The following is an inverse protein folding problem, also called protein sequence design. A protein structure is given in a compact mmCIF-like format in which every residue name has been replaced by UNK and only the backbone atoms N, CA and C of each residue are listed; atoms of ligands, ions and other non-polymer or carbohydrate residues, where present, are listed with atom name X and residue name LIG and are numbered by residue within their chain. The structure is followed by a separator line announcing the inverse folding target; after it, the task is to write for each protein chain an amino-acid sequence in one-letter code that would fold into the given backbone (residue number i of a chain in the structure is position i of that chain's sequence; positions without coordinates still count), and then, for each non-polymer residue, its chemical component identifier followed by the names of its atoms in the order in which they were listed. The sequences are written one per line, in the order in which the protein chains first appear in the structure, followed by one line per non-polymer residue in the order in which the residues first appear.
data_IF_860154813608
#
_entry.id   IF_860154813608
#
_cell.length_a   1.000
_cell.length_b   1.000
_cell.length_c   1.000
_cell.angle_alpha   90.00
_cell.angle_beta   90.00
_cell.angle_gamma   90.00
#
_symmetry.space_group_name_H-M   'P 1'
#
loop_
_entity.id
_entity.type
_entity.pdbx_description
1 polymer ?
#
# COMPACT_ATOMS: atom_id res chain seq x y z
N UNK A 1 22.27 51.61 -38.20
CA UNK A 1 22.90 50.23 -38.20
C UNK A 1 22.07 49.57 -38.40
N UNK A 2 21.88 48.41 -39.62
CA UNK A 2 21.41 47.19 -39.95
C UNK A 2 19.87 47.00 -39.10
N UNK A 3 19.19 46.55 -40.18
CA UNK A 3 17.94 46.04 -39.88
C UNK A 3 17.92 44.60 -40.70
N UNK A 4 16.78 43.38 -40.20
CA UNK A 4 16.46 42.73 -40.58
C UNK A 4 14.96 42.26 -40.16
N UNK A 5 14.26 42.41 -40.21
CA UNK A 5 13.61 41.44 -41.61
C UNK A 5 13.08 39.87 -41.02
N UNK A 6 11.69 39.40 -41.39
CA UNK A 6 11.22 39.12 -41.63
C UNK A 6 9.30 38.86 -41.00
N UNK A 7 8.53 39.35 -41.39
CA UNK A 7 7.43 39.10 -42.57
C UNK A 7 6.20 37.73 -41.99
N UNK A 8 4.87 38.07 -41.64
CA UNK A 8 3.43 37.45 -41.82
C UNK A 8 3.72 36.02 -41.90
N UNK A 9 2.68 35.65 -41.68
CA UNK A 9 1.50 34.49 -41.99
C UNK A 9 1.50 33.79 -43.32
N UNK A 10 0.70 32.50 -42.97
CA UNK A 10 -0.27 31.68 -44.62
C UNK A 10 -0.34 30.31 -43.91
N UNK A 11 -1.36 29.83 -43.83
CA UNK A 11 -1.97 28.78 -43.51
C UNK A 11 -2.67 28.56 -44.80
N UNK A 12 -2.20 27.02 -45.72
CA UNK A 12 -3.26 25.77 -46.83
C UNK A 12 -2.97 24.90 -45.67
N UNK A 13 -4.22 24.45 -46.19
CA UNK A 13 -4.62 22.72 -46.42
C UNK A 13 -4.36 22.10 -47.25
N UNK A 14 -4.13 20.59 -46.99
CA UNK A 14 -4.21 19.96 -47.71
C UNK A 14 -4.94 18.80 -46.65
N UNK A 15 -6.31 18.07 -47.04
CA UNK A 15 -6.75 17.90 -48.27
C UNK A 15 -6.98 15.92 -48.43
N UNK A 16 -7.57 15.82 -47.78
CA UNK A 16 -8.26 14.19 -47.60
C UNK A 16 -8.31 13.89 -49.23
N UNK A 17 -7.80 12.93 -49.77
CA UNK A 17 -8.36 12.34 -51.06
C UNK A 17 -8.73 11.12 -50.49
N UNK A 18 -9.91 10.14 -50.74
CA UNK A 18 -10.66 9.26 -50.86
C UNK A 18 -10.12 8.26 -51.94
N UNK A 19 -10.02 6.69 -51.16
CA UNK A 19 -10.60 5.76 -51.97
C UNK A 19 -11.27 4.84 -51.02
N UNK A 20 -12.80 4.46 -51.67
CA UNK A 20 -14.00 3.96 -51.00
C UNK A 20 -13.90 2.69 -51.38
N UNK A 21 -13.86 1.46 -50.11
CA UNK A 21 -14.60 0.30 -50.13
C UNK A 21 -15.74 0.25 -49.33
N UNK A 22 -16.57 -0.52 -49.51
CA UNK A 22 -17.83 -1.16 -48.94
C UNK A 22 -18.24 -1.60 -47.84
N UNK A 23 -18.99 -1.96 -46.84
CA UNK A 23 -18.37 -2.43 -45.79
C UNK A 23 -19.10 -4.22 -45.26
N UNK A 24 -18.62 -4.52 -44.59
CA UNK A 24 -19.62 -5.51 -43.51
C UNK A 24 -18.02 -6.27 -42.90
N UNK A 25 -17.96 -6.32 -41.71
CA UNK A 25 -18.37 -7.00 -40.20
C UNK A 25 -17.85 -5.98 -38.93
N UNK A 26 -18.60 -6.26 -37.94
CA UNK A 26 -18.87 -5.19 -36.95
C UNK A 26 -17.94 -5.99 -35.94
N UNK A 27 -17.31 -5.42 -35.02
CA UNK A 27 -16.96 -4.71 -33.91
C UNK A 27 -15.62 -6.27 -33.57
N UNK A 28 -14.56 -5.20 -33.38
CA UNK A 28 -13.70 -5.36 -32.05
C UNK A 28 -12.24 -4.49 -32.05
N UNK A 29 -12.99 -3.40 -31.34
CA UNK A 29 -11.55 -2.54 -31.10
C UNK A 29 -10.59 -3.50 -30.42
N UNK A 30 -9.69 -3.91 -30.42
CA UNK A 30 -8.33 -4.36 -29.60
C UNK A 30 -8.33 -3.58 -28.77
N UNK A 31 -8.61 -3.35 -27.27
CA UNK A 31 -8.31 -2.98 -26.54
C UNK A 31 -7.26 -3.29 -26.34
N UNK A 32 -5.90 -2.67 -25.25
CA UNK A 32 -4.37 -3.13 -25.25
C UNK A 32 -5.05 -4.31 -24.24
N UNK A 33 -4.72 -5.70 -24.37
CA UNK A 33 -4.62 -6.47 -23.19
C UNK A 33 -3.83 -6.24 -22.48
N UNK A 34 -4.04 -5.69 -21.28
CA UNK A 34 -3.43 -5.55 -20.04
C UNK A 34 -3.46 -6.87 -19.58
N UNK A 35 -1.76 -7.57 -19.84
CA UNK A 35 -1.70 -8.40 -18.91
C UNK A 35 -2.16 -8.18 -17.88
N UNK A 36 -3.52 -9.22 -16.84
CA UNK A 36 -3.54 -8.83 -15.34
C UNK A 36 -3.13 -10.33 -15.51
N UNK A 37 -2.15 -9.93 -14.16
CA UNK A 37 -0.93 -11.36 -13.99
C UNK A 37 -2.06 -12.49 -13.78
N UNK A 38 -1.38 -13.09 -14.51
CA UNK A 38 -2.23 -14.55 -14.34
C UNK A 38 -2.51 -14.95 -13.14
N UNK A 39 -3.36 -15.80 -12.46
CA UNK A 39 -3.92 -16.07 -11.41
C UNK A 39 -3.10 -16.81 -10.89
N UNK A 40 -1.73 -16.78 -10.88
CA UNK A 40 -0.67 -17.81 -10.12
C UNK A 40 -1.45 -18.00 -8.62
N UNK A 41 -1.74 -19.10 -8.57
CA UNK A 41 -1.93 -19.79 -7.80
C UNK A 41 -0.47 -20.35 -6.94
N UNK A 42 0.56 -19.12 -6.29
CA UNK A 42 1.55 -18.97 -5.67
C UNK A 42 1.14 -18.75 -4.49
N UNK A 43 1.03 -19.86 -3.83
CA UNK A 43 0.45 -20.14 -2.26
C UNK A 43 1.36 -19.78 -1.75
N UNK A 44 1.63 -18.00 -1.83
CA UNK A 44 1.95 -17.47 -0.38
C UNK A 44 2.10 -18.02 0.98
N UNK A 45 2.62 -18.70 1.41
CA UNK A 45 2.14 -18.45 3.00
C UNK A 45 1.66 -17.50 3.84
N UNK A 46 0.30 -17.39 3.71
CA UNK A 46 -0.10 -16.49 5.06
C UNK A 46 0.37 -16.44 6.43
N UNK A 47 0.94 -15.26 6.59
CA UNK A 47 1.78 -15.01 7.87
C UNK A 47 0.49 -14.34 8.98
N UNK A 48 0.78 -14.76 9.92
CA UNK A 48 0.15 -14.94 11.35
C UNK A 48 -0.98 -14.51 11.08
N UNK A 49 -2.11 -13.81 11.94
CA UNK A 49 -3.66 -13.38 12.26
C UNK A 49 -3.86 -12.58 10.65
N UNK A 50 -4.42 -12.92 10.37
CA UNK A 50 -5.62 -12.34 9.44
C UNK A 50 -5.89 -10.45 10.04
N UNK A 51 -6.26 -9.40 9.14
CA UNK A 51 -7.07 -8.35 9.65
C UNK A 51 -8.43 -8.62 9.17
N UNK A 52 -9.63 -8.85 9.84
CA UNK A 52 -10.97 -9.02 9.72
C UNK A 52 -11.61 -7.41 9.25
N UNK A 53 -12.31 -7.00 8.09
CA UNK A 53 -12.50 -6.06 7.65
C UNK A 53 -14.69 -6.23 7.90
N UNK A 54 -14.41 -7.39 7.78
CA UNK A 54 -16.30 -8.04 7.81
C UNK A 54 -16.59 -7.80 6.53
N UNK A 55 -18.32 -8.49 6.51
CA UNK A 55 -18.67 -9.42 5.47
C UNK A 55 -17.28 -10.36 4.59
N UNK A 56 -16.25 -11.15 4.72
CA UNK A 56 -15.52 -12.22 4.40
C UNK A 56 -14.43 -11.68 3.84
N UNK A 57 -14.40 -9.89 3.84
CA UNK A 57 -12.84 -9.35 3.29
C UNK A 57 -12.25 -9.33 4.67
N UNK A 58 -11.01 -9.63 4.08
CA UNK A 58 -10.06 -9.79 5.23
C UNK A 58 -8.37 -9.25 4.21
N UNK A 59 -7.85 -8.89 5.44
CA UNK A 59 -6.15 -8.87 5.06
C UNK A 59 -5.15 -9.51 5.29
N UNK A 60 -4.36 -10.32 4.14
CA UNK A 60 -3.60 -11.52 5.22
C UNK A 60 -2.01 -10.31 4.75
N UNK A 61 -0.93 -11.15 5.30
CA UNK A 61 0.43 -11.13 5.17
C UNK A 61 0.81 -12.32 4.45
N UNK A 62 1.91 -12.18 3.18
CA UNK A 62 1.98 -13.09 2.46
C UNK A 62 3.06 -12.91 2.31
N UNK A 63 4.38 -14.35 2.53
CA UNK A 63 5.64 -14.32 1.99
C UNK A 63 5.65 -13.94 0.66
N UNK A 64 7.01 -13.04 0.15
CA UNK A 64 7.11 -12.49 -0.97
C UNK A 64 8.01 -13.57 -1.57
N UNK A 65 8.32 -13.36 -3.06
CA UNK A 65 9.33 -14.31 -3.62
C UNK A 65 11.04 -14.22 -2.89
N UNK A 66 11.02 -12.78 -2.57
CA UNK A 66 12.97 -13.24 -1.52
C UNK A 66 12.21 -13.35 -0.58
N UNK A 67 13.14 -14.55 -0.24
CA UNK A 67 13.33 -14.75 1.85
C UNK A 67 13.44 -13.46 2.36
N UNK A 68 12.27 -13.62 3.47
CA UNK A 68 11.95 -12.68 4.44
C UNK A 68 11.52 -11.51 4.10
N UNK A 69 10.73 -11.39 2.46
CA UNK A 69 10.13 -10.53 2.45
C UNK A 69 8.37 -11.16 2.65
N UNK A 70 7.56 -9.51 2.58
CA UNK A 70 6.35 -10.06 2.51
C UNK A 70 5.73 -9.19 2.64
N UNK A 71 4.09 -9.32 2.00
CA UNK A 71 3.26 -8.32 1.41
C UNK A 71 2.00 -8.53 2.03
N UNK A 72 1.35 -7.05 2.17
CA UNK A 72 -0.12 -7.25 2.53
C UNK A 72 -1.40 -7.32 1.67
N UNK A 73 -1.66 -8.32 1.30
CA UNK A 73 -2.82 -8.88 0.51
C UNK A 73 -4.39 -8.25 0.70
N UNK A 74 -5.15 -7.74 0.18
CA UNK A 74 -7.13 -7.44 0.24
C UNK A 74 -7.51 -8.71 -0.24
N UNK A 75 -7.98 -9.40 0.61
CA UNK A 75 -8.77 -10.62 -0.15
C UNK A 75 -9.69 -10.31 0.21
N UNK A 76 -11.03 -10.08 -0.80
CA UNK A 76 -12.71 -10.11 -1.13
C UNK A 76 -12.77 -11.27 -0.79
N UNK A 77 -14.49 -11.16 -0.31
CA UNK A 77 -15.60 -12.23 -0.18
C UNK A 77 -15.66 -13.25 -1.02
N UNK A 78 -15.51 -13.41 -2.25
CA UNK A 78 -15.23 -14.34 -3.15
C UNK A 78 -14.03 -14.66 -3.73
N UNK A 79 -12.71 -14.87 -2.51
CA UNK A 79 -11.55 -15.31 -2.57
C UNK A 79 -10.67 -14.67 -3.55
N UNK A 80 -11.07 -13.55 -4.33
CA UNK A 80 -10.44 -12.68 -5.33
C UNK A 80 -9.59 -11.96 -4.13
N UNK A 81 -8.00 -11.76 -4.92
CA UNK A 81 -7.01 -10.93 -4.07
C UNK A 81 -5.97 -9.79 -4.22
N UNK A 82 -5.68 -9.27 -4.14
CA UNK A 82 -4.54 -8.00 -4.67
C UNK A 82 -3.83 -7.69 -3.97
N UNK A 83 -2.68 -6.80 -4.00
CA UNK A 83 -1.74 -6.18 -3.03
C UNK A 83 -2.19 -5.32 -2.13
N UNK A 84 -2.79 -5.49 -1.07
CA UNK A 84 -2.70 -4.17 -0.63
C UNK A 84 -2.49 -2.24 -0.71
N UNK A 85 -1.27 -2.48 -0.61
CA UNK A 85 -0.28 -1.68 -0.74
C UNK A 85 1.02 -1.80 -0.83
N UNK A 86 1.67 -2.21 -2.00
CA UNK A 86 2.89 -2.84 -2.44
C UNK A 86 3.82 -1.83 -2.14
N UNK A 87 5.18 -2.81 -1.74
CA UNK A 87 6.10 -1.60 -1.30
C UNK A 87 7.60 -2.53 -1.28
N UNK A 88 8.97 -1.60 -1.60
CA UNK A 88 9.89 -2.95 -0.62
C UNK A 88 9.93 -3.02 0.52
N UNK A 89 10.22 -4.43 1.52
CA UNK A 89 10.32 -4.50 3.04
C UNK A 89 9.76 -4.91 3.22
N UNK A 90 9.50 -5.68 4.42
CA UNK A 90 8.30 -7.09 4.62
C UNK A 90 7.47 -5.84 5.18
N UNK A 91 5.75 -6.09 5.13
CA UNK A 91 4.34 -5.92 5.38
C UNK A 91 4.00 -7.09 6.27
N UNK A 92 4.06 -6.91 7.63
CA UNK A 92 3.56 -7.72 8.78
C UNK A 92 2.44 -7.11 9.76
N UNK A 93 1.58 -7.95 10.60
CA UNK A 93 0.51 -7.94 11.54
C UNK A 93 -0.34 -7.17 11.07
N UNK A 94 -1.40 -7.38 10.15
CA UNK A 94 -2.21 -6.26 9.69
C UNK A 94 -3.56 -6.57 10.93
N UNK A 95 -3.53 -5.03 11.49
CA UNK A 95 -4.63 -5.11 12.05
C UNK A 95 -5.87 -4.15 12.10
N UNK A 96 -7.32 -4.76 11.63
CA UNK A 96 -8.63 -4.17 11.30
C UNK A 96 -8.40 -2.53 12.11
N UNK A 97 -9.20 -1.66 11.40
CA UNK A 97 -9.65 -0.70 12.61
C UNK A 97 -11.05 -0.51 11.99
N UNK A 98 -12.03 0.07 13.20
CA UNK A 98 -13.52 -0.19 13.42
C UNK A 98 -13.71 0.61 11.69
N UNK A 99 -13.37 1.90 11.72
CA UNK A 99 -13.54 2.48 10.02
C UNK A 99 -13.17 2.03 8.79
N UNK A 100 -12.73 0.40 8.71
CA UNK A 100 -11.71 -0.19 7.34
C UNK A 100 -10.93 -0.08 7.13
N UNK A 101 -9.98 0.79 7.59
CA UNK A 101 -8.49 0.77 7.88
C UNK A 101 -7.60 -0.35 7.93
N UNK A 102 -6.33 -0.36 8.05
CA UNK A 102 -5.35 -1.54 8.54
C UNK A 102 -4.31 -0.43 8.93
N UNK A 103 -4.25 -1.20 10.25
CA UNK A 103 -2.69 -0.57 11.07
C UNK A 103 -1.73 -1.96 10.68
N UNK A 104 -0.63 -1.77 10.17
CA UNK A 104 0.60 -2.76 10.18
C UNK A 104 2.07 -2.21 10.54
N UNK A 105 3.02 -3.73 10.48
CA UNK A 105 4.26 -3.25 10.35
C UNK A 105 4.57 -3.09 8.88
N UNK A 106 5.95 -1.83 8.81
CA UNK A 106 6.44 -2.05 7.41
C UNK A 106 8.37 -2.12 7.92
N UNK A 107 8.64 -2.78 6.68
CA UNK A 107 10.22 -2.30 6.84
C UNK A 107 10.68 -1.29 5.37
N UNK A 108 9.50 -0.68 5.11
CA UNK A 108 9.64 -0.18 3.79
C UNK A 108 10.10 1.23 3.92
N UNK A 109 10.58 1.57 4.62
CA UNK A 109 11.83 2.40 5.48
C UNK A 109 13.23 2.11 6.34
N UNK A 110 13.57 2.97 6.25
CA UNK A 110 15.27 2.22 6.82
C UNK A 110 15.21 1.74 8.31
N UNK A 111 13.87 1.91 9.62
CA UNK A 111 13.42 1.57 10.39
C UNK A 111 11.91 0.95 10.35
N UNK A 112 11.70 -0.12 10.52
CA UNK A 112 10.73 -0.65 11.28
C UNK A 112 9.44 0.25 11.93
N UNK A 113 8.58 0.58 11.36
CA UNK A 113 7.27 1.25 11.82
C UNK A 113 6.45 1.07 12.07
N UNK A 114 5.17 1.61 11.95
CA UNK A 114 3.87 1.38 11.79
C UNK A 114 3.17 2.35 11.17
N UNK A 115 2.55 1.54 10.39
CA UNK A 115 1.84 2.27 8.68
C UNK A 115 0.09 1.86 9.05
N UNK A 116 -0.53 2.65 8.43
CA UNK A 116 -2.10 2.94 8.14
C UNK A 116 -2.06 3.02 6.92
N UNK A 117 -3.12 1.73 6.48
CA UNK A 117 -3.50 1.72 4.74
C UNK A 117 -4.90 2.00 4.80
N UNK A 118 -5.33 2.38 3.36
CA UNK A 118 -6.87 2.50 3.49
C UNK A 118 -7.10 1.67 2.45
N UNK A 119 -7.48 0.34 2.32
CA UNK A 119 -8.19 -0.69 1.51
C UNK A 119 -8.66 0.17 0.25
N UNK A 120 -9.47 0.89 0.33
CA UNK A 120 -10.54 1.54 -0.56
C UNK A 120 -10.05 2.33 -2.10
N UNK A 121 -7.82 2.84 -1.41
CA UNK A 121 -7.15 3.47 -2.13
C UNK A 121 -5.99 2.58 -2.30
N UNK A 122 -5.89 1.97 -1.72
CA UNK A 122 -4.59 1.25 -1.49
C UNK A 122 -3.23 1.76 -1.03
N UNK A 123 -3.75 3.09 -0.62
CA UNK A 123 -2.62 4.23 0.00
C UNK A 123 -2.08 4.06 1.57
N UNK A 124 -0.93 4.54 1.58
CA UNK A 124 -0.17 3.91 3.17
C UNK A 124 0.19 5.32 3.65
N UNK A 125 0.08 5.15 4.94
CA UNK A 125 0.63 6.56 5.18
C UNK A 125 1.68 5.97 6.84
N UNK A 126 2.77 6.20 6.94
CA UNK A 126 3.76 6.16 7.68
C UNK A 126 2.96 6.70 9.25
N UNK A 127 3.00 6.44 10.11
CA UNK A 127 2.45 6.38 11.26
C UNK A 127 3.45 6.93 12.40
N UNK A 128 4.18 5.89 12.64
CA UNK A 128 5.76 6.05 13.69
C UNK A 128 7.20 6.22 13.31
N UNK A 129 8.17 6.64 13.83
CA UNK A 129 9.52 6.76 13.17
C UNK A 129 9.98 7.64 12.17
N UNK A 130 9.61 8.77 11.79
CA UNK A 130 9.48 9.65 10.51
C UNK A 130 10.60 9.68 10.39
N UNK A 131 11.27 9.81 9.48
CA UNK A 131 12.74 10.16 9.16
C UNK A 131 13.84 9.66 9.70
N UNK A 132 13.51 8.38 10.81
CA UNK A 132 14.65 7.77 11.20
C UNK A 132 14.88 7.26 10.31
N UNK A 133 16.98 7.07 10.38
CA UNK A 133 17.92 6.15 9.73
C UNK A 133 19.04 4.92 10.56
N UNK A 134 18.74 3.86 9.82
CA UNK A 134 19.31 2.64 10.32
C UNK A 134 20.62 3.60 10.84
N UNK A 135 21.18 2.81 11.99
CA UNK A 135 23.10 2.97 12.38
C UNK A 135 22.71 4.27 12.79
N UNK A 136 21.96 5.18 13.02
CA UNK A 136 22.20 6.57 13.63
C UNK A 136 21.39 6.61 15.03
N UNK A 137 21.90 7.25 16.03
CA UNK A 137 21.10 7.25 17.07
C UNK A 137 19.80 7.92 16.93
N UNK A 138 19.19 7.36 17.95
CA UNK A 138 17.65 7.62 17.35
C UNK A 138 16.62 8.48 18.55
N UNK A 139 16.02 9.83 18.39
CA UNK A 139 14.95 10.04 19.71
C UNK A 139 13.89 9.75 19.16
N UNK A 140 13.04 9.45 20.29
CA UNK A 140 11.75 9.22 20.40
C UNK A 140 11.36 7.89 19.35
N UNK A 141 12.53 6.96 19.58
CA UNK A 141 12.02 5.90 18.41
C UNK A 141 10.55 5.14 19.48
N UNK A 142 9.93 4.36 18.33
CA UNK A 142 8.67 3.72 18.52
C UNK A 142 9.19 2.80 18.39
N UNK A 143 9.04 1.43 19.46
CA UNK A 143 9.26 0.03 18.61
C UNK A 143 8.14 -0.11 18.26
N UNK A 144 8.25 -1.34 17.17
CA UNK A 144 7.19 -1.93 16.46
C UNK A 144 6.87 -3.46 17.15
N UNK A 145 5.40 -4.00 17.99
CA UNK A 145 5.14 -5.10 18.33
C UNK A 145 6.16 -6.21 17.91
N UNK A 146 6.44 -7.17 19.21
CA UNK A 146 6.55 -8.42 19.28
C UNK A 146 6.06 -9.46 18.67
N UNK A 147 5.27 -9.38 18.31
CA UNK A 147 4.11 -10.82 18.15
C UNK A 147 2.45 -10.22 18.18
N UNK A 148 2.10 -11.21 18.15
CA UNK A 148 0.54 -11.18 17.41
C UNK A 148 -0.29 -10.51 18.38
N UNK A 149 -0.23 -10.08 19.79
CA UNK A 149 -0.79 -9.69 21.05
C UNK A 149 -1.37 -7.88 20.31
N UNK A 150 -0.66 -7.43 19.53
CA UNK A 150 -1.20 -6.03 19.15
C UNK A 150 -2.73 -6.08 19.10
N UNK A 151 -3.30 -5.21 19.26
CA UNK A 151 -4.64 -4.72 19.57
C UNK A 151 -5.33 -3.54 19.18
N UNK A 152 -6.45 -2.86 18.48
CA UNK A 152 -6.80 -1.99 18.20
C UNK A 152 -7.80 -1.24 19.23
N UNK A 153 -7.41 -0.42 20.36
CA UNK A 153 -8.44 0.16 21.28
C UNK A 153 -8.45 1.64 21.41
N UNK A 154 -9.72 2.48 21.47
CA UNK A 154 -10.08 3.79 21.83
C UNK A 154 -9.16 4.39 21.17
N UNK A 155 -9.26 4.46 19.70
CA UNK A 155 -8.66 5.17 18.59
C UNK A 155 -6.66 5.06 18.94
N UNK A 156 -6.26 4.08 19.56
CA UNK A 156 -4.83 3.52 19.35
C UNK A 156 -4.75 2.07 19.21
N UNK A 157 -3.51 1.53 18.75
CA UNK A 157 -2.94 0.62 19.01
C UNK A 157 -2.35 0.09 20.04
N UNK A 158 -2.58 -0.74 20.97
CA UNK A 158 -1.77 -1.04 22.23
C UNK A 158 -1.16 -2.08 21.80
N UNK A 159 -0.17 -2.84 22.24
CA UNK A 159 1.27 -3.58 21.64
C UNK A 159 2.17 -4.05 23.44
N UNK A 160 2.81 -5.25 23.36
CA UNK A 160 3.79 -5.16 24.06
C UNK A 160 4.86 -5.32 22.93
N UNK A 161 6.02 -4.52 23.50
CA UNK A 161 7.75 -4.68 22.29
C UNK A 161 9.02 -5.78 22.78
N UNK A 162 8.05 -6.66 23.02
CA UNK A 162 9.01 -7.63 23.60
C UNK A 162 9.77 -7.66 24.84
N UNK A 163 10.01 -6.40 25.16
CA UNK A 163 10.63 -6.06 26.74
C UNK A 163 10.39 -6.04 27.71
N UNK A 164 8.33 -6.31 27.60
CA UNK A 164 7.31 -6.03 28.79
C UNK A 164 7.14 -4.82 28.87
N UNK A 165 7.20 -3.76 28.08
CA UNK A 165 7.19 -2.56 28.01
C UNK A 165 5.06 -2.94 27.46
N UNK A 166 4.26 -2.16 27.57
CA UNK A 166 3.13 -1.72 27.06
C UNK A 166 3.02 -0.57 26.33
N UNK A 167 3.28 -0.24 25.39
CA UNK A 167 2.91 0.34 24.51
C UNK A 167 1.25 0.92 23.81
N UNK A 168 1.07 2.40 23.45
CA UNK A 168 -0.14 2.63 23.24
C UNK A 168 0.59 3.82 22.18
N UNK A 169 0.09 3.57 21.13
CA UNK A 169 0.32 4.86 19.57
C UNK A 169 -1.38 5.30 18.90
N UNK A 170 -1.56 6.32 19.31
CA UNK A 170 -2.45 7.12 19.03
C UNK A 170 -2.62 6.99 17.64
N UNK A 171 -3.77 6.51 16.93
CA UNK A 171 -4.03 6.39 15.74
C UNK A 171 -4.07 7.26 14.55
N UNK A 172 -4.52 8.46 15.18
CA UNK A 172 -5.07 9.82 14.70
C UNK A 172 -3.52 10.27 14.73
N UNK A 173 -2.47 10.46 15.48
CA UNK A 173 -1.26 11.47 15.16
C UNK A 173 -0.36 10.81 15.09
N UNK A 174 -0.10 9.41 15.31
CA UNK A 174 1.28 8.42 16.14
C UNK A 174 1.84 8.87 17.17
N UNK A 175 1.15 9.59 17.87
CA UNK A 175 1.82 10.05 19.14
C UNK A 175 1.85 8.31 20.23
N UNK A 176 3.08 7.92 20.86
CA UNK A 176 3.29 6.77 21.48
C UNK A 176 3.56 7.52 23.15
N UNK A 177 3.09 6.61 23.57
CA UNK A 177 3.60 6.55 25.31
C UNK A 177 3.93 5.17 25.59
N UNK A 178 4.52 4.85 26.22
CA UNK A 178 4.55 4.04 27.61
C UNK A 178 3.61 3.71 28.34
N UNK A 179 2.70 2.73 28.47
CA UNK A 179 1.05 2.53 29.10
C UNK A 179 1.64 2.42 30.76
N UNK A 180 1.87 2.84 32.21
CA UNK A 180 1.48 2.48 33.05
C UNK A 180 1.30 1.44 33.59
N UNK A 181 2.09 0.73 33.90
CA UNK A 181 1.79 -0.45 34.81
C UNK A 181 1.12 -0.72 36.31
N UNK A 182 -0.33 -1.52 36.05
CA UNK A 182 -1.00 -1.12 37.18
C UNK A 182 -0.40 -0.97 38.37
#
# INVERSE_FOLDING_TARGET
MRGAVWLLLGSVALGCSSEESTPSDVGRRSAPVVLLPESDNHVSGVLGRPAELGAGRRVEARTGDEPGESDLWLVEADGSAAPLCPALGPDELPLAMPDGRVVFMSGRTTVTSLWIADPKTGTATQLTNHGLVAGKPWKNFVPPPSGDGARVEDGAIVYDDGSGRVWRVELATGRAKVEATP
#
